data_IF_438716347885
#
_entry.id   IF_438716347885
#
_cell.length_a   1.000
_cell.length_b   1.000
_cell.length_c   1.000
_cell.angle_alpha   90.00
_cell.angle_beta   90.00
_cell.angle_gamma   90.00
#
_symmetry.space_group_name_H-M   'P 1'
#
loop_
_entity.id
_entity.type
_entity.pdbx_description
1 polymer ?
#
# COMPACT_ATOMS: atom_id res chain seq x y z
N UNK A 1 -9.77 -13.91 -11.95
CA UNK A 1 -9.30 -12.71 -11.10
C UNK A 1 -7.48 -12.90 -10.41
N UNK A 2 -7.00 -13.04 -11.14
CA UNK A 2 -5.73 -13.50 -10.44
C UNK A 2 -4.51 -12.61 -9.85
N UNK A 3 -4.91 -11.53 -9.41
CA UNK A 3 -4.23 -10.49 -8.42
C UNK A 3 -4.73 -10.62 -7.18
N UNK A 4 -3.21 -10.78 -5.58
CA UNK A 4 -4.07 -11.37 -4.62
C UNK A 4 -3.45 -10.48 -4.16
N UNK A 5 -3.60 -9.86 -3.03
CA UNK A 5 -3.03 -8.69 -2.25
C UNK A 5 -3.42 -8.68 -0.61
N UNK A 6 -2.15 -9.61 0.01
CA UNK A 6 -2.39 -9.48 1.42
C UNK A 6 -2.06 -8.83 2.18
N UNK A 7 -2.50 -8.46 3.26
CA UNK A 7 -2.11 -7.40 4.24
C UNK A 7 -1.55 -7.92 5.77
N UNK A 8 -0.87 -7.52 6.38
CA UNK A 8 -0.65 -7.89 7.82
C UNK A 8 0.46 -6.80 8.34
N UNK A 9 -0.04 -7.07 9.93
CA UNK A 9 0.93 -5.91 10.21
C UNK A 9 2.63 -6.46 11.18
N UNK A 10 2.57 -7.30 11.12
CA UNK A 10 3.95 -7.74 11.18
C UNK A 10 4.40 -9.00 10.12
N UNK A 11 5.65 -9.16 9.84
CA UNK A 11 6.39 -10.47 8.90
C UNK A 11 5.85 -11.72 9.42
N UNK A 12 5.91 -12.62 10.39
CA UNK A 12 5.49 -13.91 11.01
C UNK A 12 3.81 -14.08 10.11
N UNK A 13 3.20 -13.09 10.65
CA UNK A 13 1.51 -12.97 10.55
C UNK A 13 1.75 -13.60 8.77
N UNK A 14 2.47 -12.75 8.10
CA UNK A 14 2.21 -12.07 7.06
C UNK A 14 3.02 -13.23 6.16
N UNK A 15 4.12 -14.19 6.58
CA UNK A 15 4.38 -15.57 6.38
C UNK A 15 3.56 -16.78 6.36
N UNK A 16 2.79 -16.65 7.65
CA UNK A 16 1.81 -17.46 8.01
C UNK A 16 0.58 -17.18 7.00
N UNK A 17 0.11 -16.35 6.59
CA UNK A 17 -1.08 -16.12 5.36
C UNK A 17 -0.69 -16.28 4.28
N UNK A 18 0.99 -16.21 3.72
CA UNK A 18 1.10 -17.12 2.15
C UNK A 18 1.31 -18.46 2.58
N UNK A 19 1.65 -18.92 3.60
CA UNK A 19 1.63 -20.33 3.19
C UNK A 19 0.37 -21.31 3.68
N UNK A 20 -0.73 -20.43 3.70
CA UNK A 20 -1.59 -20.59 3.90
C UNK A 20 -2.12 -20.45 2.62
N UNK A 21 -2.23 -19.67 1.74
CA UNK A 21 -2.34 -19.31 -0.15
C UNK A 21 -1.39 -20.59 -0.39
N UNK A 22 -0.57 -20.71 -0.44
CA UNK A 22 0.47 -21.63 -1.00
C UNK A 22 -0.07 -23.09 -0.91
N UNK A 23 -0.59 -23.38 0.37
CA UNK A 23 -1.19 -24.60 0.77
C UNK A 23 -2.38 -25.03 -0.11
N UNK A 24 -3.49 -23.84 -0.39
CA UNK A 24 -4.92 -23.69 -1.06
C UNK A 24 -4.49 -23.74 -2.35
N UNK A 25 -3.48 -23.27 -2.99
CA UNK A 25 -3.06 -22.85 -4.26
C UNK A 25 -2.72 -24.94 -4.68
N UNK A 26 -1.87 -24.97 -4.20
CA UNK A 26 -1.31 -26.61 -4.04
C UNK A 26 -2.44 -27.47 -4.21
N UNK A 27 -3.80 -27.33 -3.59
CA UNK A 27 -4.59 -28.43 -3.38
C UNK A 27 -5.63 -28.36 -4.90
N UNK A 28 -5.36 -26.88 -5.03
CA UNK A 28 -6.23 -26.44 -6.36
C UNK A 28 -5.29 -26.81 -7.65
N UNK A 29 -4.31 -27.37 -7.66
CA UNK A 29 -2.94 -27.45 -8.82
C UNK A 29 -3.30 -26.10 -9.54
N UNK A 30 -3.19 -24.79 -8.56
CA UNK A 30 -2.37 -23.49 -9.18
C UNK A 30 -1.03 -23.13 -8.91
N UNK A 31 -0.59 -23.11 -9.71
CA UNK A 31 1.19 -22.70 -9.77
C UNK A 31 1.23 -20.78 -9.52
N UNK A 32 1.86 -20.86 -8.65
CA UNK A 32 1.76 -19.08 -7.83
C UNK A 32 3.14 -19.00 -8.59
N UNK A 33 3.35 -17.62 -9.08
CA UNK A 33 4.57 -16.92 -9.56
C UNK A 33 5.05 -16.06 -8.51
N UNK A 34 6.18 -16.86 -7.53
CA UNK A 34 6.88 -15.90 -6.54
C UNK A 34 7.70 -14.93 -6.95
N UNK A 35 8.09 -15.15 -7.88
CA UNK A 35 9.05 -14.27 -8.74
C UNK A 35 8.64 -12.78 -9.16
N UNK A 36 7.23 -12.68 -9.32
CA UNK A 36 6.22 -11.62 -9.49
C UNK A 36 5.97 -11.12 -8.45
N UNK A 37 6.11 -11.12 -6.93
CA UNK A 37 5.97 -11.11 -5.71
C UNK A 37 6.20 -9.66 -5.80
N UNK A 38 5.51 -8.43 -4.95
CA UNK A 38 5.54 -7.20 -4.43
C UNK A 38 5.91 -7.20 -2.93
N UNK A 39 6.98 -7.06 -2.69
CA UNK A 39 6.61 -6.35 -0.81
C UNK A 39 6.67 -5.06 -0.96
N UNK A 40 5.63 -3.77 0.07
CA UNK A 40 5.26 -3.31 0.35
C UNK A 40 5.14 -3.26 2.09
N UNK A 41 6.29 -2.30 2.33
CA UNK A 41 6.13 -1.92 3.66
C UNK A 41 6.33 -0.63 4.07
N UNK A 42 4.72 -0.30 4.76
CA UNK A 42 4.66 0.90 6.06
C UNK A 42 5.25 0.73 6.99
N UNK A 43 5.81 1.69 7.48
CA UNK A 43 6.43 2.09 8.45
C UNK A 43 7.82 1.32 9.33
N UNK A 44 7.97 -0.24 8.38
CA UNK A 44 8.76 -1.33 9.04
C UNK A 44 10.34 -1.30 8.79
N UNK A 45 11.10 -1.51 9.60
CA UNK A 45 12.52 -1.33 9.61
C UNK A 45 13.04 -2.82 8.64
N UNK A 46 12.04 -3.90 9.21
CA UNK A 46 12.70 -5.04 8.36
C UNK A 46 13.17 -5.07 6.50
N UNK A 47 14.01 -5.86 6.30
CA UNK A 47 14.52 -5.31 4.73
C UNK A 47 13.95 -6.76 3.97
N UNK A 48 13.59 -7.73 4.55
CA UNK A 48 13.47 -9.28 3.59
C UNK A 48 12.21 -9.81 3.89
N UNK A 49 11.37 -10.14 3.02
CA UNK A 49 10.25 -11.26 2.83
C UNK A 49 11.07 -12.82 2.00
N UNK A 50 10.89 -13.45 2.23
CA UNK A 50 11.84 -14.42 2.16
C UNK A 50 10.66 -15.78 1.91
N UNK A 51 10.19 -15.97 0.57
CA UNK A 51 9.47 -17.18 0.28
C UNK A 51 9.78 -18.25 -0.91
N UNK A 52 9.78 -19.32 -0.05
CA UNK A 52 9.85 -20.65 -1.03
C UNK A 52 11.37 -20.75 -1.25
N UNK A 53 12.34 -20.07 -0.46
CA UNK A 53 13.75 -19.83 -0.50
C UNK A 53 14.21 -18.48 -1.88
N UNK A 54 13.02 -17.78 -1.80
CA UNK A 54 13.28 -16.88 -3.03
C UNK A 54 12.75 -15.67 -2.28
N UNK A 55 13.86 -14.64 -2.07
CA UNK A 55 14.01 -13.38 -1.51
C UNK A 55 13.13 -12.34 -2.64
N UNK A 56 12.26 -11.96 -1.83
CA UNK A 56 11.14 -11.35 -2.94
C UNK A 56 11.87 -9.59 -3.47
N UNK A 57 12.18 -9.19 -4.64
CA UNK A 57 12.71 -8.59 -5.32
C UNK A 57 12.24 -6.95 -5.22
N UNK A 58 11.05 -7.39 -5.15
CA UNK A 58 10.07 -5.40 -5.47
C UNK A 58 10.41 -5.09 -4.23
N UNK A 59 10.86 -3.56 -3.53
CA UNK A 59 10.24 -3.56 -2.33
C UNK A 59 10.14 -1.99 -2.48
N UNK A 60 9.55 -1.29 -1.61
CA UNK A 60 9.10 0.62 -1.61
C UNK A 60 10.03 1.33 -3.00
N UNK A 61 9.30 1.78 -3.27
CA UNK A 61 9.97 3.38 -3.36
C UNK A 61 10.45 4.11 -2.46
N UNK A 62 10.90 4.84 -2.38
CA UNK A 62 11.25 6.10 -1.65
C UNK A 62 10.23 7.10 -2.01
N UNK A 63 10.42 7.64 -3.29
CA UNK A 63 8.98 8.49 -4.07
C UNK A 63 7.73 7.96 -3.50
N UNK A 64 6.90 6.32 -3.27
CA UNK A 64 5.89 6.24 -3.01
C UNK A 64 5.69 4.78 -4.03
N UNK A 65 4.56 4.11 -3.94
CA UNK A 65 4.05 3.31 -4.48
C UNK A 65 2.43 3.48 -4.84
N UNK A 66 2.93 3.24 -6.18
CA UNK A 66 1.43 3.16 -6.66
C UNK A 66 0.59 1.44 -6.78
N UNK A 67 -0.96 1.66 -6.11
CA UNK A 67 -1.22 0.52 -6.24
C UNK A 67 -2.78 0.94 -6.45
N UNK A 68 -3.15 0.17 -8.05
CA UNK A 68 -4.67 0.36 -8.15
C UNK A 68 -5.05 1.77 -8.24
N UNK A 69 -3.99 2.58 -8.46
CA UNK A 69 -4.48 4.38 -8.59
C UNK A 69 -4.06 5.19 -7.40
N UNK A 70 -4.33 4.42 -6.28
CA UNK A 70 -3.72 5.04 -5.08
C UNK A 70 -2.07 5.02 -4.66
N UNK A 71 -2.03 6.23 -3.86
CA UNK A 71 -0.32 6.75 -4.18
C UNK A 71 -0.46 6.47 -2.37
N UNK A 72 0.66 5.81 -1.89
CA UNK A 72 0.96 5.59 -0.35
C UNK A 72 2.42 5.70 -0.49
N UNK A 73 3.24 6.28 0.76
CA UNK A 73 4.31 6.41 0.89
C UNK A 73 4.39 5.35 1.90
N UNK A 74 6.21 5.03 1.72
CA UNK A 74 6.81 4.20 2.92
C UNK A 74 6.20 4.33 4.10
N UNK A 75 6.76 5.70 4.24
CA UNK A 75 7.26 6.51 5.57
C UNK A 75 5.57 6.58 6.40
N UNK A 76 4.45 6.46 5.43
CA UNK A 76 2.92 6.58 6.09
C UNK A 76 2.64 7.74 6.78
N UNK A 77 3.54 9.10 6.34
CA UNK A 77 2.95 9.79 7.29
C UNK A 77 1.96 11.08 7.36
N UNK A 78 0.97 10.14 7.98
CA UNK A 78 -0.84 10.11 7.72
C UNK A 78 -0.79 11.85 8.46
N UNK A 79 0.23 12.04 9.19
CA UNK A 79 0.07 13.48 9.64
C UNK A 79 -0.15 14.71 8.89
N UNK A 80 0.74 14.29 7.83
CA UNK A 80 1.73 15.44 6.73
C UNK A 80 0.08 15.66 5.93
N UNK A 81 -0.33 14.47 5.50
CA UNK A 81 -1.24 14.40 4.63
C UNK A 81 -2.93 14.64 5.23
N UNK A 82 -3.39 14.45 6.04
CA UNK A 82 -4.05 15.27 6.97
C UNK A 82 -3.59 16.50 7.27
N UNK A 83 -2.57 17.26 7.30
CA UNK A 83 -2.45 18.90 7.15
C UNK A 83 -2.61 19.49 5.79
N UNK A 84 -2.25 19.31 4.95
CA UNK A 84 -2.50 19.25 3.68
C UNK A 84 -3.39 18.92 2.96
N UNK A 85 -4.57 17.87 3.36
CA UNK A 85 -6.31 18.19 3.27
C UNK A 85 -6.82 18.89 3.40
N UNK A 86 -6.59 19.27 5.22
CA UNK A 86 -6.88 20.98 6.06
C UNK A 86 -6.64 21.70 5.26
N UNK A 87 -5.70 21.85 5.19
CA UNK A 87 -4.80 22.71 4.19
C UNK A 87 -5.51 23.32 3.25
N UNK A 88 -5.92 22.44 2.44
CA UNK A 88 -6.66 22.69 1.15
C UNK A 88 -7.94 23.22 1.48
N UNK A 89 -8.68 22.27 2.19
CA UNK A 89 -10.63 22.38 2.05
C UNK A 89 -9.97 24.05 3.10
N UNK A 90 -9.10 24.35 3.96
CA UNK A 90 -9.56 25.72 4.78
C UNK A 90 -9.32 26.69 3.76
N UNK A 91 -7.97 26.33 2.58
CA UNK A 91 -8.09 27.56 1.20
C UNK A 91 -9.07 27.82 0.07
N UNK A 92 -9.83 26.61 -0.18
CA UNK A 92 -11.06 26.70 -0.40
C UNK A 92 -12.05 27.15 0.16
N UNK A 93 -12.21 26.84 1.51
CA UNK A 93 -13.63 27.74 2.57
C UNK A 93 -13.32 29.27 2.28
N UNK A 94 -11.98 29.48 2.29
CA UNK A 94 -11.63 31.05 2.48
C UNK A 94 -11.90 31.71 1.35
N UNK A 95 -11.17 30.78 0.09
CA UNK A 95 -12.01 31.66 -1.04
C UNK A 95 -13.54 31.93 -1.41
N UNK A 96 -14.42 30.86 -1.08
CA UNK A 96 -15.59 30.62 -0.83
C UNK A 96 -16.38 32.37 -0.09
N UNK A 97 -16.15 32.37 1.49
CA UNK A 97 -15.69 33.29 2.29
C UNK A 97 -15.85 34.67 1.56
N UNK A 98 -14.61 34.73 0.66
CA UNK A 98 -14.44 36.11 -0.14
C UNK A 98 -14.76 36.25 -0.88
N UNK A 99 -15.19 35.36 -2.00
CA UNK A 99 -15.80 35.17 -3.09
C UNK A 99 -17.72 35.95 -2.50
N UNK A 100 -18.17 36.58 -2.84
CA UNK A 100 -19.67 37.42 -2.51
C UNK A 100 -19.97 36.14 -3.98
N UNK A 101 -21.55 35.25 -3.63
CA UNK A 101 -21.75 34.64 -5.12
C UNK A 101 -23.00 35.72 -5.16
N UNK A 102 -22.05 36.69 -6.64
CA UNK A 102 -23.22 37.17 -7.31
C UNK A 102 -23.87 36.66 -7.87
N UNK A 103 -25.04 36.17 -7.53
CA UNK A 103 -26.10 35.89 -8.85
C UNK A 103 -26.51 36.62 -9.34
N UNK A 104 -26.20 36.86 -10.79
CA UNK A 104 -26.97 37.05 -11.75
C UNK A 104 -27.95 36.70 -12.46
#
# INVERSE_FOLDING_TARGET
>A
MDDTTIISNNKKNLEEMIDICHQFFNINDIKANVGKYELIKINSKEKELEIEGNVVKKMNNEEGNRYLGVYFRYDNKRKIYKDKITSIINSACNIFNWKKLNEK
#
